data_IF_302803439200
#
_entry.id   IF_302803439200
#
_cell.length_a   1.000
_cell.length_b   1.000
_cell.length_c   1.000
_cell.angle_alpha   90.00
_cell.angle_beta   90.00
_cell.angle_gamma   90.00
#
_symmetry.space_group_name_H-M   'P 1'
#
loop_
_entity.id
_entity.type
_entity.pdbx_description
1 polymer ?
#
# COMPACT_ATOMS: atom_id res chain seq x y z
N UNK A 1 -6.65 45.86 35.83
CA UNK A 1 -6.34 44.57 34.85
C UNK A 1 -5.44 44.12 34.00
N UNK A 2 -4.37 45.45 33.86
CA UNK A 2 -3.29 45.72 33.22
C UNK A 2 -1.97 44.99 33.94
N UNK A 3 -1.99 45.33 35.10
CA UNK A 3 -1.24 45.03 35.89
C UNK A 3 -0.58 43.41 36.51
N UNK A 4 -1.92 42.69 36.44
CA UNK A 4 -1.70 41.16 36.66
C UNK A 4 -1.12 40.55 35.21
N UNK A 5 -1.89 41.03 34.00
CA UNK A 5 -0.88 40.67 32.93
C UNK A 5 0.56 41.10 32.54
N UNK A 6 1.17 41.92 32.95
CA UNK A 6 2.77 42.39 32.96
C UNK A 6 3.41 41.34 33.49
N UNK A 7 2.65 41.10 35.44
CA UNK A 7 3.52 40.42 36.34
C UNK A 7 3.48 38.66 35.57
N UNK A 8 2.63 38.25 34.78
CA UNK A 8 2.39 36.93 34.82
C UNK A 8 3.54 36.93 33.38
N UNK A 9 3.43 37.88 32.21
CA UNK A 9 4.58 37.83 31.48
C UNK A 9 5.78 38.14 31.79
N UNK A 10 6.18 38.33 32.65
CA UNK A 10 7.79 38.92 33.76
C UNK A 10 7.89 37.46 34.07
N UNK A 11 7.00 37.06 34.68
CA UNK A 11 7.29 35.45 35.30
C UNK A 11 7.58 34.91 34.22
N UNK A 12 6.68 34.46 33.34
CA UNK A 12 6.76 33.42 32.07
C UNK A 12 8.00 33.97 31.84
N UNK A 13 8.73 35.27 31.46
CA UNK A 13 10.26 35.81 30.47
C UNK A 13 11.38 34.98 31.35
N UNK A 14 10.87 35.30 32.98
CA UNK A 14 12.03 34.99 34.15
C UNK A 14 11.88 33.43 34.02
N UNK A 15 11.38 32.53 34.10
CA UNK A 15 10.41 31.33 34.05
C UNK A 15 11.31 30.94 32.94
N UNK A 16 11.38 31.59 31.51
CA UNK A 16 12.26 30.79 30.37
C UNK A 16 13.58 31.10 30.35
N UNK A 17 13.89 32.27 31.26
CA UNK A 17 15.75 32.98 31.43
C UNK A 17 16.63 31.50 31.98
N UNK A 18 15.87 31.42 33.46
CA UNK A 18 16.11 30.14 34.41
C UNK A 18 16.36 29.16 33.24
N UNK A 19 15.37 28.37 32.30
CA UNK A 19 15.28 27.13 31.86
C UNK A 19 17.09 27.54 30.42
N UNK A 20 17.37 28.60 30.11
CA UNK A 20 18.31 28.53 29.45
C UNK A 20 20.14 28.10 29.74
N UNK A 21 20.23 28.22 30.89
CA UNK A 21 21.64 27.42 31.87
C UNK A 21 21.40 25.96 31.92
N UNK A 22 20.53 24.77 31.78
CA UNK A 22 20.65 23.38 32.09
C UNK A 22 21.42 22.96 30.61
N UNK A 23 22.47 22.09 30.79
CA UNK A 23 23.23 21.62 29.67
C UNK A 23 22.47 20.39 29.57
N UNK A 24 22.18 20.19 28.62
CA UNK A 24 21.63 19.56 27.53
C UNK A 24 22.13 17.79 27.71
N UNK A 25 23.48 17.86 27.47
CA UNK A 25 24.26 16.83 27.85
C UNK A 25 25.10 16.05 29.26
N UNK A 26 24.31 16.91 30.47
CA UNK A 26 24.66 16.31 31.98
C UNK A 26 24.69 15.08 32.16
N UNK A 27 23.90 14.30 31.83
CA UNK A 27 23.57 12.71 32.07
C UNK A 27 23.50 11.70 31.08
N UNK A 28 24.84 12.06 29.90
CA UNK A 28 25.02 11.19 28.69
C UNK A 28 25.85 9.86 29.55
N UNK A 29 25.37 8.94 29.25
CA UNK A 29 26.36 7.84 29.26
C UNK A 29 28.33 8.01 28.83
N UNK A 30 29.22 7.88 29.60
CA UNK A 30 30.35 8.00 29.19
C UNK A 30 30.35 7.08 27.73
N UNK A 31 31.17 8.05 26.97
CA UNK A 31 31.69 8.03 25.86
C UNK A 31 30.29 7.88 24.58
N UNK A 32 29.41 8.32 24.92
CA UNK A 32 28.27 8.71 24.05
C UNK A 32 28.26 10.04 23.79
N UNK A 33 27.79 10.13 22.18
CA UNK A 33 27.98 11.70 21.79
C UNK A 33 26.42 11.93 21.15
N UNK A 34 26.11 13.11 21.99
CA UNK A 34 24.28 13.07 21.19
C UNK A 34 24.20 13.93 19.96
N UNK A 35 23.32 13.04 19.40
CA UNK A 35 22.78 13.33 17.89
C UNK A 35 22.09 14.70 17.77
N UNK A 36 22.81 15.77 17.20
CA UNK A 36 22.20 16.87 16.70
C UNK A 36 21.11 16.99 15.65
N UNK A 37 21.78 16.15 14.78
CA UNK A 37 20.74 16.04 13.42
C UNK A 37 22.07 15.92 12.02
N UNK A 38 21.25 15.19 11.19
CA UNK A 38 21.40 15.11 10.04
C UNK A 38 21.50 16.53 8.95
N UNK A 39 22.24 16.41 8.24
CA UNK A 39 21.93 17.48 6.58
C UNK A 39 22.95 16.91 5.62
N UNK A 40 21.73 16.57 4.39
CA UNK A 40 22.21 16.22 3.38
C UNK A 40 22.84 16.92 2.04
N UNK A 41 23.87 17.08 1.88
CA UNK A 41 24.29 17.81 0.48
C UNK A 41 24.20 17.18 -0.69
N UNK A 42 23.66 17.69 -1.65
CA UNK A 42 23.60 16.21 -2.97
C UNK A 42 24.11 17.72 -4.08
N UNK A 43 25.47 16.23 -4.45
CA UNK A 43 26.15 16.65 -5.54
C UNK A 43 25.74 15.94 -6.99
N UNK A 44 26.18 17.00 -8.17
CA UNK A 44 26.01 16.78 -9.39
C UNK A 44 24.44 16.35 -9.23
N UNK A 45 23.45 16.95 -9.11
CA UNK A 45 22.03 16.70 -9.06
C UNK A 45 21.49 16.40 -10.30
N UNK A 46 20.47 15.64 -10.52
CA UNK A 46 20.23 15.00 -11.45
C UNK A 46 18.65 16.21 -11.96
N UNK A 47 18.29 16.82 -13.22
CA UNK A 47 17.11 17.86 -13.17
C UNK A 47 15.71 16.60 -13.78
N UNK A 48 15.76 15.37 -13.51
CA UNK A 48 15.10 14.32 -13.94
C UNK A 48 14.26 14.43 -12.87
N UNK A 49 12.54 14.00 -13.55
CA UNK A 49 11.64 13.62 -12.69
C UNK A 49 11.88 12.72 -10.98
N UNK A 50 12.32 11.05 -11.80
CA UNK A 50 13.12 10.29 -11.36
C UNK A 50 13.99 10.89 -10.48
N UNK A 51 15.16 11.68 -10.47
CA UNK A 51 16.07 11.93 -9.67
C UNK A 51 15.19 12.84 -8.68
N UNK A 52 14.22 13.51 -8.34
CA UNK A 52 13.75 14.24 -8.06
C UNK A 52 13.37 13.12 -6.45
N UNK A 53 12.44 12.30 -7.02
CA UNK A 53 11.49 11.48 -6.50
C UNK A 53 12.90 10.26 -5.65
N UNK A 54 13.78 10.18 -6.70
CA UNK A 54 15.21 9.39 -5.80
C UNK A 54 15.32 10.14 -4.21
N UNK A 55 15.49 11.50 -4.83
CA UNK A 55 16.37 11.99 -3.69
C UNK A 55 15.57 12.27 -2.59
N UNK A 56 13.85 12.50 -2.70
CA UNK A 56 12.93 12.68 -1.43
C UNK A 56 13.24 11.12 -0.96
N UNK A 57 13.36 10.01 -1.40
CA UNK A 57 13.28 8.89 -0.87
C UNK A 57 14.78 8.31 0.09
N UNK A 58 15.92 9.20 -0.51
CA UNK A 58 17.11 9.22 0.04
C UNK A 58 17.05 9.95 1.34
N UNK A 59 16.65 11.28 0.94
CA UNK A 59 16.44 12.20 2.66
C UNK A 59 15.72 11.60 3.63
N UNK A 60 14.87 10.56 3.46
CA UNK A 60 13.87 9.67 3.95
C UNK A 60 14.78 8.85 4.57
N UNK A 61 15.20 8.15 4.09
CA UNK A 61 16.33 7.04 4.69
C UNK A 61 17.43 7.29 5.37
N UNK A 62 18.08 8.54 4.99
CA UNK A 62 19.07 9.15 6.07
C UNK A 62 18.45 10.34 7.21
N UNK A 63 17.12 10.77 6.81
CA UNK A 63 16.68 11.85 8.13
C UNK A 63 16.68 10.83 9.01
N UNK A 64 16.84 11.48 10.52
CA UNK A 64 16.83 10.71 11.88
C UNK A 64 16.44 11.96 12.53
N UNK A 65 15.28 11.81 13.50
CA UNK A 65 14.55 12.78 13.88
C UNK A 65 15.98 12.72 15.60
N UNK A 66 16.57 13.86 15.54
CA UNK A 66 17.04 14.06 17.04
C UNK A 66 16.30 14.11 18.55
N UNK A 67 16.43 13.70 19.09
CA UNK A 67 15.68 14.06 20.87
C UNK A 67 15.31 15.70 21.24
N UNK A 68 16.74 16.13 20.42
CA UNK A 68 16.74 17.74 20.76
C UNK A 68 15.30 18.80 19.91
N UNK A 69 14.68 18.18 19.09
CA UNK A 69 13.81 19.23 18.40
C UNK A 69 12.45 18.63 18.71
N UNK A 70 11.46 19.45 18.95
CA UNK A 70 9.96 19.33 19.68
C UNK A 70 9.18 20.35 18.30
N UNK A 71 8.09 19.50 18.38
CA UNK A 71 6.71 20.39 17.02
C UNK A 71 7.65 19.94 15.96
N UNK A 72 8.10 19.22 15.13
CA UNK A 72 8.33 19.48 13.66
C UNK A 72 9.68 20.19 13.72
N UNK A 73 10.37 20.68 14.79
CA UNK A 73 11.67 21.66 14.32
C UNK A 73 11.19 22.80 14.71
N UNK A 74 9.98 23.63 14.81
CA UNK A 74 9.59 24.80 15.12
C UNK A 74 10.10 25.60 16.11
N UNK A 75 10.73 24.53 17.45
CA UNK A 75 11.20 25.40 19.00
C UNK A 75 12.46 24.49 19.42
N UNK A 76 13.37 25.12 19.19
CA UNK A 76 14.59 24.43 19.44
C UNK A 76 15.09 24.17 21.09
N UNK A 77 13.83 24.25 21.64
CA UNK A 77 13.98 23.76 23.41
C UNK A 77 14.48 22.71 23.60
N UNK A 78 15.35 21.61 24.70
CA UNK A 78 15.61 21.12 24.55
C UNK A 78 14.61 20.26 25.76
N UNK A 79 13.31 20.66 25.89
CA UNK A 79 12.20 20.33 26.81
C UNK A 79 12.57 18.78 27.15
N UNK A 80 12.46 18.15 26.52
CA UNK A 80 12.14 16.63 26.29
C UNK A 80 13.76 15.98 26.77
N UNK A 81 14.76 16.53 26.21
CA UNK A 81 15.94 16.18 27.28
C UNK A 81 16.58 16.61 28.15
N UNK A 82 16.08 17.78 29.07
CA UNK A 82 15.64 18.30 30.22
C UNK A 82 15.09 17.32 30.91
N UNK A 83 14.01 16.72 30.84
CA UNK A 83 12.72 16.25 31.56
C UNK A 83 13.36 15.02 31.39
N UNK A 84 13.97 14.50 30.10
CA UNK A 84 14.63 12.77 30.34
C UNK A 84 15.85 12.78 31.47
N UNK A 85 16.70 13.82 31.37
CA UNK A 85 18.03 14.05 32.47
C UNK A 85 17.03 14.11 34.10
N UNK A 86 16.35 14.95 34.44
CA UNK A 86 15.69 15.19 35.81
C UNK A 86 15.03 13.94 36.44
N UNK A 87 14.20 13.29 34.76
CA UNK A 87 13.10 12.13 35.83
C UNK A 87 14.12 11.16 35.42
N UNK A 88 14.79 10.60 34.39
CA UNK A 88 15.80 9.34 34.83
C UNK A 88 16.36 8.56 35.96
N UNK A 89 16.64 9.38 36.65
CA UNK A 89 16.86 8.82 38.60
C UNK A 89 15.74 8.72 39.18
N UNK A 90 14.54 8.84 38.39
CA UNK A 90 13.46 8.25 39.65
C UNK A 90 13.20 6.84 38.96
N UNK A 91 13.08 5.63 40.43
CA UNK A 91 12.94 4.20 39.79
C UNK A 91 11.69 4.13 40.51
N UNK A 92 10.51 4.99 41.05
CA UNK A 92 9.28 4.53 41.77
C UNK A 92 8.59 6.16 41.96
N UNK A 93 7.57 5.92 41.76
CA UNK A 93 6.78 7.31 42.79
C UNK A 93 5.89 8.30 41.36
N UNK A 94 5.69 9.70 41.72
CA UNK A 94 5.54 10.33 40.71
C UNK A 94 6.74 10.42 39.52
N UNK A 95 7.25 10.34 40.01
CA UNK A 95 8.66 11.00 38.84
C UNK A 95 8.96 9.96 37.45
N UNK A 96 8.46 9.03 38.09
CA UNK A 96 8.94 7.58 36.66
C UNK A 96 7.56 7.79 36.00
N UNK A 97 6.32 8.32 36.75
CA UNK A 97 5.06 7.91 35.79
C UNK A 97 5.20 9.37 34.90
N UNK A 98 5.67 10.24 35.62
CA UNK A 98 6.00 11.47 34.37
C UNK A 98 7.12 11.15 33.69
N UNK A 99 7.96 10.62 34.17
CA UNK A 99 8.89 10.26 32.82
C UNK A 99 8.37 9.15 31.90
N UNK A 100 7.68 8.20 32.24
CA UNK A 100 7.32 7.51 31.48
C UNK A 100 6.13 7.87 30.64
N UNK A 101 5.02 8.99 30.54
CA UNK A 101 3.91 10.04 30.27
C UNK A 101 5.10 11.34 29.06
N UNK A 102 6.24 11.76 29.57
CA UNK A 102 6.13 12.70 28.83
C UNK A 102 7.71 12.63 28.07
N UNK A 103 8.29 12.34 29.16
CA UNK A 103 10.18 12.20 28.57
C UNK A 103 10.33 10.78 27.91
N UNK A 104 9.34 10.15 27.40
CA UNK A 104 9.16 8.33 26.65
C UNK A 104 9.95 8.19 25.23
N UNK A 105 10.98 9.16 25.17
CA UNK A 105 12.01 8.94 24.27
C UNK A 105 13.01 9.55 24.61
N UNK A 106 13.92 8.46 24.85
CA UNK A 106 15.38 8.36 24.89
C UNK A 106 16.24 8.80 24.22
N UNK A 107 17.75 9.97 24.59
CA UNK A 107 18.74 10.18 23.63
C UNK A 107 18.98 9.60 22.80
N UNK A 108 18.84 10.06 21.57
CA UNK A 108 19.46 9.52 20.58
C UNK A 108 21.19 9.56 20.08
N UNK A 109 21.80 8.99 20.01
CA UNK A 109 23.20 9.18 20.13
C UNK A 109 23.85 9.11 18.80
N UNK A 110 24.90 9.17 18.49
CA UNK A 110 25.60 8.76 17.40
C UNK A 110 25.48 7.23 16.29
N UNK A 111 26.34 7.05 17.93
CA UNK A 111 26.32 5.13 17.99
C UNK A 111 25.12 4.74 17.24
N UNK A 112 23.74 5.13 17.97
CA UNK A 112 22.68 4.56 17.35
C UNK A 112 22.00 4.52 16.13
N UNK A 113 22.60 5.95 15.32
CA UNK A 113 21.85 6.70 14.23
C UNK A 113 22.73 5.26 13.15
N UNK A 114 23.30 4.72 12.96
CA UNK A 114 24.13 3.62 12.53
C UNK A 114 24.27 4.54 10.84
N UNK A 115 25.08 5.17 10.66
CA UNK A 115 25.17 6.29 9.77
C UNK A 115 25.86 5.49 8.42
N UNK A 116 26.59 4.27 8.84
CA UNK A 116 26.93 3.32 8.09
C UNK A 116 25.95 2.53 6.98
N UNK A 117 25.06 1.63 8.02
CA UNK A 117 23.70 1.68 7.22
C UNK A 117 22.89 2.12 6.58
N UNK A 118 22.93 3.78 7.29
CA UNK A 118 22.05 4.73 6.36
C UNK A 118 22.42 5.07 5.06
N UNK A 119 23.76 5.18 4.73
CA UNK A 119 25.08 5.34 3.09
C UNK A 119 24.46 3.88 2.35
N UNK A 120 24.69 2.60 2.99
CA UNK A 120 24.21 1.53 1.96
C UNK A 120 23.07 1.69 1.82
N UNK A 121 22.12 1.67 2.22
CA UNK A 121 20.51 2.38 1.69
C UNK A 121 20.22 3.05 0.98
N UNK A 122 20.71 4.66 1.15
CA UNK A 122 20.67 5.68 0.24
C UNK A 122 21.66 5.24 -1.07
N UNK A 123 22.57 4.35 -1.17
CA UNK A 123 23.31 4.11 -2.22
C UNK A 123 22.38 3.12 -2.94
N UNK A 124 21.74 1.94 -2.16
CA UNK A 124 20.97 1.49 -3.08
C UNK A 124 19.62 1.61 -3.67
N UNK A 125 19.52 2.69 -2.68
CA UNK A 125 18.06 3.56 -3.88
C UNK A 125 18.63 4.54 -5.02
N UNK A 126 19.94 5.15 -5.03
CA UNK A 126 20.51 5.47 -6.38
C UNK A 126 20.51 4.71 -7.01
N UNK A 127 20.84 3.30 -6.99
CA UNK A 127 20.99 1.89 -7.55
C UNK A 127 19.33 1.79 -8.56
N UNK A 128 18.46 1.88 -7.94
CA UNK A 128 17.02 1.31 -8.19
C UNK A 128 16.55 2.41 -8.98
N UNK A 129 17.42 3.81 -9.19
CA UNK A 129 16.79 4.96 -9.58
C UNK A 129 17.79 5.44 -11.07
N UNK A 130 18.52 3.95 -11.13
CA UNK A 130 19.22 3.89 -12.46
C UNK A 130 20.91 5.40 -12.07
N UNK A 131 21.50 5.08 -11.05
CA UNK A 131 22.60 6.04 -10.60
C UNK A 131 22.99 5.02 -9.69
N UNK A 132 23.75 4.24 -11.31
CA UNK A 132 24.99 2.96 -10.80
C UNK A 132 26.32 3.32 -10.43
N UNK A 133 26.55 4.98 -10.99
CA UNK A 133 27.39 5.16 -10.31
C UNK A 133 28.01 6.42 -9.30
N UNK A 134 26.47 6.60 -8.65
CA UNK A 134 26.38 7.28 -7.43
C UNK A 134 26.70 6.89 -6.40
N UNK A 135 27.13 7.33 -5.60
CA UNK A 135 27.79 7.56 -3.93
C UNK A 135 27.21 8.11 -3.10
N UNK A 136 26.99 7.78 -1.71
CA UNK A 136 26.86 8.29 -0.76
C UNK A 136 27.45 7.95 0.26
N UNK A 137 28.54 9.19 0.88
CA UNK A 137 29.25 9.20 2.30
C UNK A 137 28.74 9.75 3.12
N UNK A 138 29.41 10.10 4.70
CA UNK A 138 29.09 10.74 5.56
C UNK A 138 30.25 11.08 6.27
N UNK A 139 30.10 12.14 7.08
CA UNK A 139 30.87 13.10 8.26
C UNK A 139 30.32 12.96 9.38
N UNK A 140 31.13 12.89 10.55
CA UNK A 140 30.77 13.42 11.85
C UNK A 140 30.81 14.43 12.42
N UNK A 141 30.26 15.33 11.99
CA UNK A 141 30.60 16.88 12.51
C UNK A 141 30.28 17.36 14.25
N UNK A 142 31.67 17.17 14.78
CA UNK A 142 31.58 17.42 16.73
C UNK A 142 30.89 19.19 16.31
N UNK A 143 30.35 19.38 17.58
CA UNK A 143 29.35 21.15 18.15
C UNK A 143 31.42 21.26 18.26
N UNK A 144 31.71 22.59 18.23
CA UNK A 144 32.52 23.53 18.28
C UNK A 144 32.71 23.92 19.74
N UNK A 145 31.33 24.00 20.28
CA UNK A 145 31.08 24.71 21.67
C UNK A 145 30.74 23.45 22.42
N UNK A 146 30.61 22.43 22.17
CA UNK A 146 30.13 21.05 22.91
C UNK A 146 30.75 19.89 22.49
N UNK A 147 31.38 19.51 23.05
CA UNK A 147 32.14 18.09 22.27
C UNK A 147 31.27 16.96 22.06
N UNK A 148 30.53 16.78 23.82
CA UNK A 148 29.54 15.53 23.82
C UNK A 148 27.90 16.47 22.35
N UNK A 149 28.26 16.59 21.84
CA UNK A 149 27.24 16.99 20.97
C UNK A 149 27.89 16.61 19.35
N UNK A 150 27.10 15.69 18.40
CA UNK A 150 27.26 15.87 17.09
C UNK A 150 26.73 15.83 16.06
N UNK A 151 26.39 16.24 14.76
CA UNK A 151 25.75 16.21 13.24
C UNK A 151 26.66 15.00 12.77
N UNK A 152 25.53 14.70 11.51
CA UNK A 152 25.75 13.96 10.60
C UNK A 152 26.04 14.86 9.16
N UNK A 153 26.63 14.88 8.42
CA UNK A 153 27.02 15.39 6.95
C UNK A 153 26.76 14.30 6.14
N UNK A 154 25.22 13.93 5.38
CA UNK A 154 25.68 13.52 4.00
C UNK A 154 26.12 14.07 3.04
N UNK A 155 26.99 13.46 2.21
CA UNK A 155 26.68 14.06 0.77
C UNK A 155 26.64 12.66 -0.19
N UNK A 156 25.56 13.04 -1.00
CA UNK A 156 24.92 12.38 -1.95
C UNK A 156 25.39 12.97 -3.22
N UNK A 157 26.46 12.01 -3.93
CA UNK A 157 27.18 12.40 -5.27
C UNK A 157 26.23 11.47 -6.39
N UNK A 158 24.87 11.82 -6.88
CA UNK A 158 24.21 11.08 -7.91
C UNK A 158 25.12 10.86 -9.48
N UNK A 159 26.09 11.86 -9.44
CA UNK A 159 26.52 11.04 -11.31
C UNK A 159 25.00 10.72 -12.09
N UNK A 160 25.50 10.65 -13.76
CA UNK A 160 24.41 10.34 -14.58
C UNK A 160 23.59 9.29 -14.13
N UNK A 161 22.24 9.30 -14.57
CA UNK A 161 21.17 8.20 -14.54
C UNK A 161 21.98 7.30 -15.66
N UNK A 162 21.14 6.41 -15.70
CA UNK A 162 21.26 5.06 -17.01
C UNK A 162 20.06 5.52 -17.70
N UNK A 163 19.91 4.93 -18.97
CA UNK A 163 18.69 5.05 -19.59
C UNK A 163 17.91 3.56 -20.25
N UNK A 164 17.29 3.27 -20.40
CA UNK A 164 16.88 1.92 -21.16
C UNK A 164 16.85 1.74 -22.47
N UNK A 165 17.84 1.47 -23.39
CA UNK A 165 18.24 1.39 -24.99
C UNK A 165 17.54 0.18 -25.47
N UNK A 166 17.42 -0.83 -24.57
CA UNK A 166 16.45 -1.98 -25.44
C UNK A 166 15.36 -2.66 -24.34
N UNK A 167 14.32 -3.41 -24.48
CA UNK A 167 13.64 -3.95 -24.24
C UNK A 167 13.10 -5.35 -24.63
N UNK A 168 13.81 -6.74 -24.37
CA UNK A 168 13.26 -8.07 -24.58
C UNK A 168 12.93 -8.72 -24.04
N UNK A 169 11.43 -9.82 -24.33
CA UNK A 169 11.13 -10.49 -23.99
C UNK A 169 11.25 -11.96 -24.25
N UNK A 170 12.12 -13.45 -23.85
CA UNK A 170 12.62 -13.90 -24.41
C UNK A 170 12.64 -15.12 -23.18
N UNK A 171 12.59 -16.66 -23.78
CA UNK A 171 12.21 -17.57 -22.80
C UNK A 171 11.41 -18.20 -22.28
N UNK A 172 10.13 -17.25 -22.88
CA UNK A 172 8.54 -17.67 -22.50
C UNK A 172 8.19 -18.37 -23.95
N UNK A 173 7.11 -19.33 -23.46
CA UNK A 173 6.28 -19.80 -24.16
C UNK A 173 5.86 -19.15 -25.70
N UNK A 174 5.58 -19.63 -26.91
CA UNK A 174 5.27 -18.73 -27.90
C UNK A 174 3.90 -18.38 -27.43
N UNK A 175 2.96 -18.69 -26.92
CA UNK A 175 1.54 -18.58 -26.65
C UNK A 175 1.76 -17.07 -25.78
N UNK A 176 2.18 -17.08 -24.60
CA UNK A 176 3.18 -16.20 -23.26
C UNK A 176 3.39 -14.76 -23.92
N UNK A 177 4.58 -15.51 -25.16
CA UNK A 177 5.44 -14.17 -25.66
C UNK A 177 4.50 -13.38 -26.56
N UNK A 178 3.46 -14.34 -27.30
CA UNK A 178 2.59 -13.56 -28.45
C UNK A 178 1.61 -12.47 -27.50
N UNK A 179 1.14 -13.00 -26.55
CA UNK A 179 0.55 -12.10 -25.50
C UNK A 179 1.00 -10.78 -24.83
N UNK A 180 2.25 -11.15 -24.67
CA UNK A 180 3.36 -10.00 -24.10
C UNK A 180 3.31 -8.88 -25.12
N UNK A 181 3.88 -9.44 -26.11
CA UNK A 181 4.61 -8.51 -27.05
C UNK A 181 2.79 -7.84 -27.92
N UNK A 182 1.48 -8.30 -27.79
CA UNK A 182 0.43 -7.41 -28.13
C UNK A 182 0.26 -6.63 -27.13
N UNK A 183 0.29 -6.99 -25.90
CA UNK A 183 0.09 -5.66 -24.63
C UNK A 183 1.67 -4.20 -24.70
N UNK A 184 2.78 -5.06 -25.35
CA UNK A 184 3.60 -4.14 -25.42
C UNK A 184 3.04 -2.39 -25.57
N UNK A 185 2.57 -2.30 -26.19
CA UNK A 185 2.01 -0.25 -25.79
C UNK A 185 1.49 0.35 -24.55
N UNK A 186 1.27 -0.51 -23.71
CA UNK A 186 0.94 -0.09 -22.44
C UNK A 186 1.93 -0.77 -21.02
N UNK A 187 3.60 -0.67 -21.80
CA UNK A 187 4.12 -0.96 -21.06
C UNK A 187 4.80 0.27 -20.02
N UNK A 188 5.10 0.23 -18.99
CA UNK A 188 5.53 0.84 -18.23
C UNK A 188 7.25 1.42 -18.34
N UNK A 189 7.73 0.70 -19.15
CA UNK A 189 9.40 0.61 -19.68
C UNK A 189 9.38 0.83 -21.29
N UNK A 190 10.05 1.65 -21.63
CA UNK A 190 10.50 1.83 -22.92
C UNK A 190 11.68 2.38 -23.52
N UNK A 191 12.59 2.30 -24.35
CA UNK A 191 13.62 3.05 -24.63
C UNK A 191 13.66 4.53 -24.65
N UNK A 192 14.91 5.17 -24.24
CA UNK A 192 15.27 6.06 -24.00
C UNK A 192 14.12 6.58 -22.39
N UNK A 193 13.66 5.73 -21.71
CA UNK A 193 13.24 6.25 -20.46
C UNK A 193 14.62 5.74 -19.17
N UNK A 194 14.08 6.67 -18.33
CA UNK A 194 15.07 6.64 -16.91
C UNK A 194 15.07 5.28 -17.06
N UNK A 195 16.09 4.75 -16.24
CA UNK A 195 16.38 3.21 -15.21
C UNK A 195 15.86 3.18 -14.31
N UNK A 196 14.50 2.54 -13.59
CA UNK A 196 13.92 2.49 -12.52
C UNK A 196 13.27 1.14 -12.04
N UNK A 197 13.87 0.84 -10.95
CA UNK A 197 13.48 -0.17 -10.41
C UNK A 197 11.86 -0.51 -10.45
N UNK A 198 11.16 0.34 -9.87
CA UNK A 198 9.31 0.39 -9.22
C UNK A 198 9.06 0.52 -10.61
N UNK A 199 9.42 1.17 -11.96
CA UNK A 199 8.50 0.84 -13.37
C UNK A 199 8.77 -0.65 -13.83
N UNK A 200 10.00 -1.02 -13.12
CA UNK A 200 10.46 -3.18 -14.13
C UNK A 200 9.38 -3.24 -12.88
N UNK A 201 9.10 -3.59 -11.72
CA UNK A 201 7.98 -4.08 -10.87
C UNK A 201 6.01 -3.94 -11.38
N UNK A 202 6.07 -2.64 -11.38
CA UNK A 202 4.69 -1.92 -12.63
C UNK A 202 4.75 -2.78 -13.79
N UNK A 203 5.46 -3.10 -14.50
CA UNK A 203 5.54 -3.65 -16.03
C UNK A 203 5.56 -5.34 -15.29
N UNK A 204 6.41 -6.12 -14.45
CA UNK A 204 5.96 -7.59 -14.51
C UNK A 204 4.46 -7.77 -13.22
N UNK A 205 3.90 -6.67 -12.97
CA UNK A 205 2.99 -7.00 -12.08
C UNK A 205 1.77 -6.76 -12.99
N UNK A 206 1.86 -5.88 -14.84
CA UNK A 206 1.05 -5.82 -15.66
C UNK A 206 1.23 -6.45 -16.20
N UNK A 207 2.50 -7.23 -16.70
CA UNK A 207 2.27 -8.73 -17.79
C UNK A 207 1.89 -9.81 -16.77
N UNK A 208 1.65 -9.78 -15.12
CA UNK A 208 1.04 -11.18 -14.49
C UNK A 208 -0.26 -10.87 -14.95
N UNK A 209 -0.19 -9.79 -14.59
CA UNK A 209 -1.91 -9.24 -14.86
C UNK A 209 -2.77 -9.71 -16.03
N UNK A 210 -1.72 -9.32 -17.68
CA UNK A 210 -2.50 -9.24 -18.72
C UNK A 210 -2.42 -10.93 -19.02
N UNK A 211 -1.30 -11.59 -18.28
CA UNK A 211 -1.83 -13.22 -18.31
C UNK A 211 -2.75 -13.48 -17.62
N UNK A 212 -2.92 -13.81 -16.49
CA UNK A 212 -4.42 -13.90 -15.78
C UNK A 212 -5.48 -13.22 -16.55
N UNK A 213 -5.51 -12.16 -17.30
CA UNK A 213 -6.50 -11.87 -17.94
C UNK A 213 -7.06 -12.77 -19.15
N UNK A 214 -5.66 -13.84 -19.29
CA UNK A 214 -5.83 -14.50 -20.80
C UNK A 214 -5.90 -15.83 -20.44
N UNK A 215 -6.27 -16.22 -19.22
CA UNK A 215 -6.23 -17.82 -18.69
C UNK A 215 -4.72 -18.32 -17.60
N UNK A 216 -3.88 -17.54 -17.18
CA UNK A 216 -3.09 -18.45 -16.92
C UNK A 216 -3.20 -17.95 -15.44
N UNK A 217 -4.03 -18.80 -14.55
CA UNK A 217 -4.49 -18.30 -13.44
C UNK A 217 -3.34 -18.07 -12.29
N UNK A 218 -2.94 -19.05 -12.05
CA UNK A 218 -1.25 -19.25 -11.37
C UNK A 218 -0.48 -18.43 -11.89
N UNK A 219 0.01 -17.33 -12.28
CA UNK A 219 0.85 -16.60 -13.03
C UNK A 219 0.91 -15.68 -11.96
N UNK A 220 2.84 -15.11 -11.55
CA UNK A 220 2.72 -14.80 -10.66
C UNK A 220 3.83 -13.74 -11.25
N UNK A 221 3.72 -12.01 -10.49
CA UNK A 221 4.65 -11.06 -11.22
C UNK A 221 6.29 -11.71 -10.83
N UNK A 222 6.42 -12.53 -9.14
CA UNK A 222 7.29 -13.42 -9.12
C UNK A 222 8.25 -14.16 -10.16
N UNK A 223 7.53 -14.31 -11.18
CA UNK A 223 8.05 -15.65 -11.73
C UNK A 223 9.19 -14.95 -12.79
N UNK A 224 8.79 -13.70 -13.06
CA UNK A 224 9.73 -12.91 -14.21
C UNK A 224 10.60 -12.35 -13.60
N UNK A 225 11.89 -12.13 -14.24
CA UNK A 225 13.04 -11.54 -13.57
C UNK A 225 13.89 -10.95 -15.03
N UNK A 226 14.70 -9.60 -14.43
CA UNK A 226 15.75 -8.83 -15.74
C UNK A 226 16.32 -9.64 -16.03
N UNK A 227 17.55 -9.16 -16.82
CA UNK A 227 18.54 -9.97 -17.23
C UNK A 227 19.35 -7.93 -17.51
N UNK A 228 20.21 -7.64 -17.07
CA UNK A 228 20.42 -6.03 -17.20
C UNK A 228 21.77 -5.90 -17.89
N UNK A 229 21.94 -5.58 -18.79
CA UNK A 229 23.33 -5.85 -19.73
C UNK A 229 23.60 -4.21 -20.29
N UNK A 230 24.84 -3.73 -19.51
CA UNK A 230 25.35 -2.28 -19.76
C UNK A 230 26.56 -2.50 -20.79
N UNK A 231 26.95 -4.08 -21.51
CA UNK A 231 28.53 -4.04 -21.81
C UNK A 231 28.34 -3.78 -23.71
N UNK A 232 26.92 -4.19 -23.93
CA UNK A 232 26.78 -4.32 -25.45
C UNK A 232 26.22 -2.91 -25.88
N UNK A 233 25.98 -1.76 -24.52
CA UNK A 233 25.09 -0.84 -25.60
C UNK A 233 25.87 0.55 -25.48
N UNK A 234 25.99 1.52 -25.58
CA UNK A 234 26.47 3.04 -25.34
C UNK A 234 26.65 3.19 -23.88
N UNK A 235 27.64 4.09 -23.33
CA UNK A 235 27.98 4.36 -22.13
C UNK A 235 26.28 5.25 -21.70
N UNK A 236 26.13 4.97 -20.53
CA UNK A 236 24.74 5.94 -19.81
C UNK A 236 23.71 4.87 -20.39
N UNK A 237 23.69 4.07 -21.14
CA UNK A 237 22.76 2.55 -21.22
C UNK A 237 22.73 1.33 -20.97
N UNK A 238 21.31 0.84 -20.47
CA UNK A 238 20.97 -0.78 -20.36
C UNK A 238 20.37 -0.73 -21.34
N UNK A 239 20.70 -2.58 -21.44
CA UNK A 239 19.79 -3.09 -22.50
C UNK A 239 18.94 -4.22 -21.17
N UNK A 240 17.38 -4.41 -21.45
CA UNK A 240 17.05 -5.22 -20.45
C UNK A 240 16.24 -6.52 -21.36
N UNK A 241 16.39 -7.23 -20.27
CA UNK A 241 16.06 -8.95 -21.03
C UNK A 241 14.85 -9.69 -19.97
N UNK A 242 13.61 -9.34 -20.18
CA UNK A 242 12.71 -10.34 -19.44
C UNK A 242 13.15 -11.23 -19.41
N UNK A 243 12.61 -12.45 -18.60
CA UNK A 243 12.83 -13.96 -19.03
C UNK A 243 12.01 -14.55 -17.34
N UNK A 244 11.94 -15.88 -18.06
CA UNK A 244 11.13 -16.24 -16.98
C UNK A 244 12.25 -16.92 -15.73
N UNK A 245 11.74 -16.80 -14.33
CA UNK A 245 13.01 -17.64 -13.28
C UNK A 245 13.20 -18.88 -13.87
N UNK A 246 14.46 -19.74 -13.45
CA UNK A 246 14.44 -21.04 -13.28
C UNK A 246 13.41 -21.83 -12.76
N UNK A 247 13.02 -22.49 -12.91
CA UNK A 247 12.07 -23.56 -12.45
C UNK A 247 10.70 -23.00 -12.24
N UNK A 248 10.10 -22.37 -13.04
CA UNK A 248 8.85 -21.85 -13.08
C UNK A 248 7.96 -22.82 -13.55
N UNK A 249 7.12 -22.99 -12.57
CA UNK A 249 5.76 -24.59 -12.34
C UNK A 249 5.09 -24.61 -13.73
N UNK A 250 4.86 -25.64 -14.03
CA UNK A 250 4.25 -25.74 -15.05
C UNK A 250 2.69 -25.55 -14.98
N UNK A 251 2.07 -25.26 -13.81
CA UNK A 251 0.56 -25.00 -13.77
C UNK A 251 0.76 -23.67 -14.11
N UNK A 252 1.83 -22.62 -14.31
CA UNK A 252 1.62 -21.49 -14.48
C UNK A 252 1.87 -21.10 -15.89
N UNK A 253 2.52 -22.18 -16.59
CA UNK A 253 2.80 -21.83 -18.11
C UNK A 253 1.54 -22.20 -19.11
N UNK A 254 0.80 -22.71 -18.18
CA UNK A 254 -0.69 -22.90 -18.99
C UNK A 254 -2.13 -22.31 -19.06
N UNK A 255 -2.82 -22.27 -20.03
CA UNK A 255 -4.03 -21.35 -19.41
C UNK A 255 -4.82 -22.35 -18.83
N UNK A 256 -6.12 -21.65 -17.67
CA UNK A 256 -7.14 -22.64 -17.36
C UNK A 256 -8.34 -21.79 -17.70
N UNK A 257 -9.60 -22.78 -17.66
CA UNK A 257 -10.88 -22.81 -18.09
C UNK A 257 -11.69 -22.64 -16.80
N UNK A 258 -12.36 -22.17 -17.25
CA UNK A 258 -13.52 -22.13 -15.79
C UNK A 258 -15.05 -22.79 -15.75
N UNK A 259 -14.93 -23.93 -15.14
CA UNK A 259 -15.56 -25.55 -15.06
C UNK A 259 -17.22 -25.10 -14.45
N UNK A 260 -17.48 -25.67 -13.40
CA UNK A 260 -18.83 -25.36 -12.90
C UNK A 260 -18.41 -24.71 -11.47
N UNK A 261 -19.69 -23.82 -11.28
CA UNK A 261 -20.02 -23.19 -10.32
C UNK A 261 -20.83 -23.99 -9.30
N UNK A 262 -20.20 -23.58 -7.92
CA UNK A 262 -21.08 -23.80 -6.81
C UNK A 262 -21.44 -22.81 -5.55
N UNK A 263 -22.61 -22.37 -5.60
CA UNK A 263 -23.10 -21.20 -4.31
C UNK A 263 -23.17 -22.01 -3.12
N UNK A 264 -22.79 -21.36 -1.58
CA UNK A 264 -22.72 -21.72 -0.67
C UNK A 264 -23.34 -20.18 0.54
N UNK A 265 -24.61 -20.32 0.48
CA UNK A 265 -25.53 -19.31 1.15
C UNK A 265 -25.79 -19.55 2.73
N UNK A 266 -25.03 -18.84 3.57
CA UNK A 266 -25.02 -19.07 5.29
C UNK A 266 -25.97 -18.01 5.40
N UNK A 267 -26.90 -18.65 6.39
CA UNK A 267 -27.66 -17.67 6.82
C UNK A 267 -27.27 -16.26 7.59
N UNK A 268 -28.04 -15.36 8.45
CA UNK A 268 -27.83 -14.21 9.04
C UNK A 268 -26.77 -14.10 9.79
N UNK A 269 -26.78 -15.11 10.81
CA UNK A 269 -25.95 -15.26 11.55
C UNK A 269 -24.73 -16.50 11.57
N UNK A 270 -24.46 -16.68 10.04
CA UNK A 270 -23.51 -17.98 10.11
C UNK A 270 -23.67 -19.08 9.76
N UNK A 271 -25.44 -19.55 9.83
CA UNK A 271 -25.89 -21.10 10.03
C UNK A 271 -25.99 -21.67 8.22
N UNK A 272 -25.00 -22.79 8.58
CA UNK A 272 -24.83 -23.39 6.96
C UNK A 272 -25.79 -24.15 6.37
N UNK A 273 -25.39 -24.04 5.51
CA UNK A 273 -26.54 -24.38 4.48
C UNK A 273 -27.35 -25.96 4.36
N UNK A 274 -28.71 -25.91 4.62
CA UNK A 274 -29.24 -27.59 4.74
C UNK A 274 -29.98 -28.23 3.90
N UNK A 275 -30.29 -27.07 2.55
CA UNK A 275 -30.98 -27.24 1.62
C UNK A 275 -29.78 -27.21 0.27
N UNK A 276 -30.48 -27.60 -1.13
CA UNK A 276 -30.07 -27.28 -2.61
C UNK A 276 -30.76 -27.47 -3.60
N UNK A 277 -30.55 -26.49 -4.42
CA UNK A 277 -31.40 -26.73 -5.61
C UNK A 277 -30.13 -26.59 -7.04
N UNK A 278 -30.22 -27.43 -7.75
CA UNK A 278 -29.77 -26.90 -9.33
C UNK A 278 -30.11 -26.05 -9.86
N UNK A 279 -29.89 -24.88 -10.58
CA UNK A 279 -30.65 -23.95 -11.34
C UNK A 279 -29.67 -23.92 -12.64
N UNK A 280 -29.15 -24.37 -13.88
CA UNK A 280 -28.82 -25.09 -15.02
C UNK A 280 -27.49 -25.63 -14.65
N UNK A 281 -26.24 -24.81 -14.69
CA UNK A 281 -25.28 -25.26 -14.37
C UNK A 281 -24.84 -24.81 -12.93
N UNK A 282 -25.67 -24.02 -12.43
CA UNK A 282 -25.33 -23.32 -11.15
C UNK A 282 -25.62 -24.50 -10.06
N UNK A 283 -24.94 -24.84 -8.95
CA UNK A 283 -25.53 -25.82 -7.57
C UNK A 283 -25.44 -24.56 -6.49
N UNK A 284 -26.61 -24.25 -6.10
CA UNK A 284 -26.92 -23.49 -5.35
C UNK A 284 -27.26 -24.00 -3.75
N UNK A 285 -26.45 -24.09 -2.47
CA UNK A 285 -26.71 -24.41 -1.22
C UNK A 285 -26.75 -23.59 -0.52
N UNK A 286 -28.19 -23.71 -0.02
CA UNK A 286 -28.85 -22.50 0.67
C UNK A 286 -29.65 -22.99 2.58
N UNK A 287 -29.55 -22.15 3.15
CA UNK A 287 -30.76 -22.51 4.52
C UNK A 287 -31.70 -21.80 4.57
N UNK A 288 -32.46 -23.22 4.98
CA UNK A 288 -33.98 -22.76 4.70
C UNK A 288 -34.54 -22.32 3.63
N UNK A 289 -34.78 -21.16 3.54
CA UNK A 289 -35.22 -20.46 2.07
C UNK A 289 -34.33 -20.06 1.77
N UNK A 290 -34.17 -20.09 0.02
CA UNK A 290 -33.16 -19.10 -0.99
C UNK A 290 -33.88 -17.74 -0.91
N UNK A 291 -33.33 -16.61 -0.14
CA UNK A 291 -33.36 -15.63 -0.50
C UNK A 291 -32.98 -14.93 -1.83
N UNK A 292 -32.71 -14.79 -2.45
CA UNK A 292 -32.12 -14.77 -3.83
C UNK A 292 -32.98 -15.77 -4.86
N UNK A 293 -33.05 -14.79 -6.27
CA UNK A 293 -33.55 -15.35 -7.54
C UNK A 293 -32.02 -16.16 -7.72
N UNK A 294 -32.46 -17.16 -8.19
CA UNK A 294 -31.11 -18.11 -9.14
C UNK A 294 -31.04 -16.98 -10.08
N UNK A 295 -31.42 -17.01 -10.85
CA UNK A 295 -31.39 -16.09 -11.93
C UNK A 295 -30.22 -14.68 -11.77
N UNK A 296 -30.39 -14.21 -11.01
CA UNK A 296 -29.28 -13.37 -10.49
C UNK A 296 -27.97 -13.62 -10.02
N UNK A 297 -27.78 -14.99 -8.80
CA UNK A 297 -26.74 -15.58 -9.54
C UNK A 297 -26.15 -16.13 -10.59
N UNK A 298 -27.08 -16.74 -11.17
CA UNK A 298 -26.43 -17.06 -12.58
C UNK A 298 -25.88 -16.49 -13.81
N UNK A 299 -26.51 -15.07 -13.56
CA UNK A 299 -26.24 -14.11 -14.05
C UNK A 299 -24.88 -13.38 -14.40
N UNK A 300 -24.17 -13.40 -13.05
CA UNK A 300 -22.84 -13.10 -12.26
C UNK A 300 -21.84 -14.15 -13.18
N UNK A 301 -22.07 -15.38 -12.63
CA UNK A 301 -21.22 -16.47 -12.52
C UNK A 301 -21.34 -17.35 -13.23
N UNK A 302 -22.50 -17.40 -14.10
CA UNK A 302 -21.86 -17.71 -15.69
C UNK A 302 -21.42 -17.04 -16.61
N UNK A 303 -19.89 -17.46 -17.00
CA UNK A 303 -18.58 -16.75 -17.67
C UNK A 303 -19.04 -16.90 -18.78
N UNK A 304 -19.94 -18.02 -19.47
CA UNK A 304 -20.49 -17.39 -21.01
C UNK A 304 -21.61 -16.91 -21.52
N UNK A 305 -22.11 -16.02 -20.43
CA UNK A 305 -23.37 -15.04 -20.85
C UNK A 305 -23.21 -13.62 -21.09
N UNK A 306 -22.15 -13.79 -21.00
CA UNK A 306 -21.22 -12.08 -21.95
C UNK A 306 -20.72 -12.32 -23.33
N UNK A 307 -20.75 -13.45 -24.09
CA UNK A 307 -20.43 -13.81 -25.08
C UNK A 307 -22.25 -13.68 -25.95
N UNK A 308 -22.00 -12.28 -26.97
CA UNK A 308 -23.53 -12.54 -28.18
C UNK A 308 -23.52 -13.32 -29.03
N UNK A 309 -22.32 -14.32 -29.45
CA UNK A 309 -22.79 -15.01 -30.66
C UNK A 309 -22.18 -16.29 -30.25
N UNK A 310 -23.25 -17.33 -30.53
CA UNK A 310 -23.44 -18.50 -30.21
C UNK A 310 -22.39 -19.69 -30.43
N UNK A 311 -21.57 -19.31 -32.04
CA UNK A 311 -20.45 -19.92 -32.36
C UNK A 311 -19.63 -19.36 -31.10
N UNK A 312 -18.71 -18.24 -30.84
CA UNK A 312 -18.22 -17.96 -29.19
C UNK A 312 -18.89 -18.64 -28.33
N UNK A 313 -19.49 -18.91 -28.02
CA UNK A 313 -20.26 -19.44 -27.07
C UNK A 313 -19.93 -20.99 -27.05
N UNK A 314 -20.13 -21.38 -28.00
CA UNK A 314 -19.36 -23.11 -28.18
C UNK A 314 -18.28 -23.47 -28.51
N UNK A 315 -17.55 -21.60 -28.37
CA UNK A 315 -15.39 -22.47 -27.82
C UNK A 315 -15.04 -22.29 -26.47
N UNK A 316 -14.00 -23.21 -26.17
CA UNK A 316 -13.55 -23.34 -25.21
C UNK A 316 -13.11 -21.96 -24.59
N UNK A 317 -12.24 -20.81 -25.54
CA UNK A 317 -12.37 -19.64 -25.32
C UNK A 317 -13.02 -18.53 -24.66
N UNK A 318 -13.88 -18.98 -24.29
CA UNK A 318 -14.92 -17.88 -23.90
C UNK A 318 -14.92 -18.65 -22.03
N UNK A 319 -14.74 -19.51 -22.16
CA UNK A 319 -14.27 -19.92 -21.11
C UNK A 319 -13.01 -19.68 -19.77
N UNK A 320 -12.01 -19.14 -21.18
CA UNK A 320 -11.12 -19.03 -20.21
C UNK A 320 -11.11 -17.86 -18.97
N UNK A 321 -10.48 -18.70 -17.83
CA UNK A 321 -10.18 -17.82 -16.11
C UNK A 321 -10.12 -16.53 -16.96
N UNK A 322 -10.36 -15.39 -16.36
CA UNK A 322 -10.21 -13.92 -15.97
C UNK A 322 -9.73 -13.11 -15.28
N UNK A 323 -8.96 -12.64 -14.22
CA UNK A 323 -9.18 -11.74 -13.25
C UNK A 323 -9.66 -10.44 -13.22
N UNK A 324 -9.36 -9.89 -14.11
CA UNK A 324 -10.75 -8.85 -14.38
C UNK A 324 -12.27 -9.11 -13.58
N UNK A 325 -12.66 -10.18 -14.76
CA UNK A 325 -14.23 -11.18 -14.63
C UNK A 325 -13.94 -11.47 -13.21
N UNK A 326 -13.44 -12.01 -12.41
CA UNK A 326 -13.46 -12.41 -11.19
C UNK A 326 -13.46 -11.15 -10.22
N UNK A 327 -13.16 -10.41 -10.02
CA UNK A 327 -13.11 -8.72 -9.64
C UNK A 327 -14.11 -8.40 -10.01
N UNK A 328 -15.04 -8.30 -11.10
CA UNK A 328 -15.94 -7.36 -11.60
C UNK A 328 -16.97 -7.94 -10.81
N UNK A 329 -17.31 -9.60 -10.95
CA UNK A 329 -17.81 -10.06 -10.21
C UNK A 329 -18.34 -10.26 -8.89
N UNK A 330 -17.27 -10.25 -8.09
CA UNK A 330 -16.78 -9.88 -6.86
C UNK A 330 -17.90 -8.78 -6.31
N UNK A 331 -16.97 -7.45 -6.99
CA UNK A 331 -17.86 -6.35 -7.24
C UNK A 331 -18.59 -5.76 -6.99
N UNK A 332 -19.13 -6.54 -7.90
CA UNK A 332 -20.96 -6.69 -8.18
C UNK A 332 -21.65 -6.79 -7.46
N UNK A 333 -21.43 -8.41 -7.14
CA UNK A 333 -22.22 -9.06 -6.29
C UNK A 333 -22.26 -8.34 -4.62
N UNK A 334 -20.84 -7.69 -4.27
CA UNK A 334 -21.07 -7.04 -2.98
C UNK A 334 -21.60 -5.62 -2.83
N UNK A 335 -21.55 -4.88 -4.25
CA UNK A 335 -22.23 -3.87 -3.97
C UNK A 335 -23.99 -4.14 -4.38
N UNK A 336 -24.62 -5.16 -4.47
CA UNK A 336 -25.76 -5.57 -3.94
C UNK A 336 -25.86 -5.19 -2.71
N UNK A 337 -25.11 -5.06 -1.78
CA UNK A 337 -25.37 -4.71 -0.30
C UNK A 337 -26.26 -6.01 0.35
N UNK A 338 -26.97 -7.28 0.26
CA UNK A 338 -26.97 -8.23 0.43
C UNK A 338 -26.31 -9.47 1.42
N UNK A 339 -25.14 -9.18 0.77
CA UNK A 339 -24.23 -10.46 1.58
C UNK A 339 -23.55 -9.18 3.01
N UNK A 340 -22.76 -9.15 3.67
CA UNK A 340 -21.89 -9.37 4.99
C UNK A 340 -21.08 -9.82 4.78
N UNK A 341 -21.14 -10.73 4.06
CA UNK A 341 -19.28 -11.25 3.93
C UNK A 341 -19.84 -12.47 2.52
N UNK A 342 -18.76 -11.80 1.27
CA UNK A 342 -18.46 -12.58 0.33
C UNK A 342 -17.03 -13.02 -0.16
N UNK A 343 -17.12 -13.95 -0.80
CA UNK A 343 -15.97 -14.79 -1.11
C UNK A 343 -15.70 -15.70 -2.08
N UNK A 344 -14.85 -15.51 -3.27
CA UNK A 344 -15.35 -16.18 -4.73
C UNK A 344 -14.26 -16.82 -4.78
N UNK A 345 -14.20 -18.05 -4.57
CA UNK A 345 -12.79 -18.86 -4.48
C UNK A 345 -12.90 -19.51 -6.12
N UNK A 346 -11.63 -19.90 -6.58
CA UNK A 346 -11.25 -20.68 -7.95
C UNK A 346 -9.94 -21.70 -7.64
N UNK A 347 -10.61 -23.10 -7.74
CA UNK A 347 -9.74 -24.14 -7.38
C UNK A 347 -9.93 -24.97 -8.64
N UNK A 348 -8.59 -25.60 -8.74
CA UNK A 348 -8.76 -26.95 -9.43
C UNK A 348 -9.89 -27.72 -10.03
N UNK A 349 -10.37 -28.15 -10.43
CA UNK A 349 -11.73 -29.62 -10.64
C UNK A 349 -11.05 -31.05 -10.31
N UNK A 350 -9.91 -30.97 -10.18
CA UNK A 350 -9.29 -32.19 -9.80
C UNK A 350 -7.77 -32.10 -9.87
N UNK A 351 -7.06 -32.83 -8.91
CA UNK A 351 -5.97 -32.80 -7.96
C UNK A 351 -4.84 -33.39 -9.33
N UNK A 352 -5.11 -33.27 -10.93
CA UNK A 352 -4.08 -34.47 -11.49
C UNK A 352 -3.28 -32.94 -12.19
N UNK A 353 -2.11 -33.54 -12.75
CA UNK A 353 -1.13 -32.52 -13.16
C UNK A 353 -1.44 -32.17 -14.45
N UNK A 354 -2.77 -33.03 -15.21
CA UNK A 354 -2.88 -31.88 -16.37
C UNK A 354 -4.26 -31.26 -16.39
N UNK A 355 -5.24 -31.07 -15.31
CA UNK A 355 -6.25 -30.27 -15.05
C UNK A 355 -5.81 -28.85 -15.69
N UNK A 356 -6.76 -28.55 -16.44
CA UNK A 356 -6.57 -26.85 -17.11
C UNK A 356 -8.40 -26.48 -16.44
N UNK A 357 -9.20 -26.94 -15.56
CA UNK A 357 -10.17 -26.79 -15.74
C UNK A 357 -10.34 -25.84 -13.63
N UNK A 358 -10.92 -24.67 -13.87
CA UNK A 358 -11.18 -24.31 -12.52
C UNK A 358 -12.90 -24.13 -12.33
N UNK A 359 -13.06 -24.80 -10.80
CA UNK A 359 -14.31 -24.91 -10.59
C UNK A 359 -14.73 -23.34 -9.49
N UNK A 360 -15.47 -23.05 -9.56
CA UNK A 360 -15.95 -21.67 -8.95
C UNK A 360 -16.75 -22.20 -7.95
N UNK A 361 -16.37 -21.60 -6.56
CA UNK A 361 -17.13 -21.80 -5.26
C UNK A 361 -17.40 -20.09 -4.74
N UNK A 362 -18.52 -20.10 -4.72
CA UNK A 362 -19.01 -18.67 -4.21
C UNK A 362 -19.33 -19.14 -2.51
N UNK A 363 -19.10 -18.44 -1.74
CA UNK A 363 -19.67 -18.23 0.14
C UNK A 363 -19.87 -17.14 -0.02
N UNK A 364 -20.89 -17.05 0.45
CA UNK A 364 -21.60 -15.52 0.97
C UNK A 364 -22.39 -15.68 2.24
N UNK A 365 -22.42 -14.70 3.54
CA UNK A 365 -23.74 -14.67 4.55
C UNK A 365 -24.59 -13.54 4.13
N UNK A 366 -25.80 -14.26 4.55
CA UNK A 366 -26.86 -12.73 4.06
C UNK A 366 -26.42 -11.53 5.04
N UNK A 367 -26.57 -10.34 4.84
CA UNK A 367 -26.26 -9.04 5.42
C UNK A 367 -28.31 -9.13 6.09
N UNK A 368 -27.91 -8.38 7.22
CA UNK A 368 -29.71 -8.16 8.08
C UNK A 368 -30.53 -7.28 6.74
N UNK A 369 -31.43 -7.53 6.39
CA UNK A 369 -32.34 -6.68 5.11
C UNK A 369 -32.59 -5.53 5.38
N UNK A 370 -32.92 -4.96 6.62
CA UNK A 370 -33.37 -3.84 7.29
C UNK A 370 -32.07 -2.99 7.89
N UNK A 371 -31.75 -1.75 7.37
CA UNK A 371 -30.96 -0.92 8.00
C UNK A 371 -31.69 0.71 8.48
N UNK A 372 -31.41 1.22 9.80
CA UNK A 372 -32.16 2.33 10.09
C UNK A 372 -30.94 3.16 10.46
N UNK A 373 -30.66 4.85 9.98
CA UNK A 373 -29.94 5.72 10.36
C UNK A 373 -30.39 6.88 10.70
N UNK A 374 -29.97 7.32 11.69
CA UNK A 374 -30.34 8.78 12.49
C UNK A 374 -28.84 9.54 11.83
N UNK A 375 -29.30 10.43 11.31
CA UNK A 375 -28.72 11.89 11.25
C UNK A 375 -28.94 12.94 11.96
N UNK A 376 -27.94 13.65 12.70
CA UNK A 376 -28.04 14.91 13.83
C UNK A 376 -27.54 15.90 12.97
N UNK A 377 -28.01 16.95 12.26
CA UNK A 377 -26.72 18.01 12.06
C UNK A 377 -27.30 19.69 11.98
N UNK A 378 -26.39 20.37 11.38
CA UNK A 378 -26.69 21.65 11.84
C UNK A 378 -26.50 22.41 10.30
N UNK A 379 -28.33 22.99 10.19
CA UNK A 379 -28.69 23.73 8.59
C UNK A 379 -28.27 25.05 8.36
N UNK A 380 -27.29 25.62 7.89
CA UNK A 380 -28.19 27.21 7.40
C UNK A 380 -28.66 27.26 6.41
N UNK A 381 -29.33 28.11 6.61
CA UNK A 381 -30.25 28.35 5.41
C UNK A 381 -29.69 29.55 4.61
N UNK A 382 -29.99 29.92 3.34
CA UNK A 382 -29.69 30.95 2.43
C UNK A 382 -29.83 32.13 3.21
N UNK A 383 -30.59 32.21 4.44
CA UNK A 383 -31.17 33.87 4.71
C UNK A 383 -30.37 34.25 6.41
N UNK A 384 -29.25 32.89 6.14
CA UNK A 384 -28.14 33.31 7.42
C UNK A 384 -29.04 32.91 9.06
N UNK A 385 -30.25 32.21 8.53
CA UNK A 385 -30.74 31.36 9.99
C UNK A 385 -29.98 29.90 10.00
N UNK A 386 -29.16 29.56 10.90
CA UNK A 386 -29.07 28.29 11.30
C UNK A 386 -29.77 27.68 12.61
N UNK A 387 -29.95 26.49 12.31
CA UNK A 387 -31.04 25.62 12.98
C UNK A 387 -30.69 23.94 12.91
N UNK A 388 -30.98 23.49 14.21
CA UNK A 388 -30.58 22.01 14.29
C UNK A 388 -31.47 20.75 13.25
N UNK A 389 -31.04 20.31 11.86
CA UNK A 389 -31.11 19.31 11.38
C UNK A 389 -31.32 18.17 11.89
N UNK A 390 -32.83 17.03 11.68
CA UNK A 390 -32.58 15.38 11.80
C UNK A 390 -33.11 14.75 10.51
N UNK A 391 -32.36 14.12 9.97
CA UNK A 391 -32.68 12.74 9.08
C UNK A 391 -32.65 11.08 9.64
N UNK A 392 -34.03 10.83 9.11
CA UNK A 392 -34.24 9.39 10.00
C UNK A 392 -34.08 8.84 8.27
N UNK A 393 -33.52 8.08 8.21
CA UNK A 393 -33.49 7.03 6.54
C UNK A 393 -33.77 5.18 7.36
N UNK A 394 -34.84 4.91 6.57
CA UNK A 394 -34.47 3.43 6.37
C UNK A 394 -34.46 2.31 5.10
N UNK A 395 -33.90 1.49 5.40
CA UNK A 395 -33.11 1.23 3.87
C UNK A 395 -33.42 -0.48 4.16
N UNK A 396 -34.59 -0.99 2.73
CA UNK A 396 -34.53 -2.30 2.88
C UNK A 396 -33.92 -2.60 1.92
N UNK A 397 -32.91 -3.50 1.83
CA UNK A 397 -32.27 -4.34 0.83
C UNK A 397 -32.45 -5.62 0.87
N UNK A 398 -33.07 -6.38 -0.94
CA UNK A 398 -33.19 -7.77 -1.25
C UNK A 398 -34.88 -7.74 -1.50
N UNK A 399 -35.32 -6.86 -1.56
CA UNK A 399 -36.82 -7.04 -1.24
C UNK A 399 -37.59 -8.06 -2.09
N UNK A 400 -37.38 -8.57 -3.20
CA UNK A 400 -37.95 -9.32 -4.01
C UNK A 400 -36.54 -10.14 -4.65
N UNK A 401 -35.56 -10.34 -4.08
CA UNK A 401 -34.58 -11.67 -4.24
C UNK A 401 -33.95 -11.19 -5.37
N UNK A 402 -33.75 -9.63 -6.20
CA UNK A 402 -33.39 -9.48 -7.22
C UNK A 402 -31.60 -8.34 -7.00
N UNK A 403 -31.51 -8.36 -5.45
CA UNK A 403 -30.64 -7.37 -4.97
C UNK A 403 -30.97 -5.42 -4.92
N UNK A 404 -32.35 -5.67 -5.08
CA UNK A 404 -33.50 -4.32 -4.71
C UNK A 404 -32.84 -3.56 -3.33
N UNK A 405 -32.70 -2.37 -3.69
CA UNK A 405 -32.87 -1.47 -2.53
C UNK A 405 -33.86 -0.76 -2.57
N UNK A 406 -34.24 -0.99 -1.14
CA UNK A 406 -35.42 0.37 -1.10
C UNK A 406 -35.24 1.22 -0.01
N UNK A 407 -34.95 2.61 0.00
CA UNK A 407 -34.76 3.56 0.35
C UNK A 407 -35.88 4.58 0.99
N UNK A 408 -36.29 4.86 2.31
CA UNK A 408 -37.17 6.24 3.04
C UNK A 408 -36.52 6.80 3.55
N UNK A 409 -36.31 8.37 3.14
CA UNK A 409 -35.70 9.30 4.21
C UNK A 409 -36.58 9.99 4.44
N UNK A 410 -36.78 10.23 5.31
CA UNK A 410 -37.33 11.25 6.07
C UNK A 410 -36.98 12.71 6.74
N UNK A 411 -36.46 13.98 6.03
CA UNK A 411 -35.52 14.73 6.65
C UNK A 411 -36.31 15.74 6.90
N UNK A 412 -36.19 16.78 8.51
CA UNK A 412 -36.60 17.82 9.26
C UNK A 412 -35.72 19.05 9.35
N UNK A 413 -35.84 20.48 9.25
CA UNK A 413 -34.74 21.22 9.07
C UNK A 413 -35.93 22.53 9.75
#
# INVERSE_FOLDING_TARGET
MKGIYNNILASCLIGIILFSGCSVTKHLPEGEVLYTGGKTVVENKSATPVGETALTEIDAALDKTPSTKMLGGLLPIPFKMWMYNDFVKYKKGFGKWMFNRLAANPPVFISTVNPEVRIKVATNLLRDYGYFNGKVTYETLVDKKDSLKASILYTVDMKNPYFIDTVYYQRFTPQTLHIMERGRRMSYISPGEQFNVVDLDEERTRISTLLRNRGYFYFRPDYMTYLADTTLVPGGHISLRLIPVPGLPAAAQRPYYVGDASVYLFGKNGEAPNDSMMYKNLNIHYYKKLQVRPNMLYRWLNYQQFVRNAQMRASNRTRLYSQYRQEQVQEKLSQLGIFSYLDLQYAPKDTTAVCDTLNVTMQATFAKPLDAELELNVVTKSNDQTGPGASFGVTRNNVFGGGESWNVKLKGS
#
